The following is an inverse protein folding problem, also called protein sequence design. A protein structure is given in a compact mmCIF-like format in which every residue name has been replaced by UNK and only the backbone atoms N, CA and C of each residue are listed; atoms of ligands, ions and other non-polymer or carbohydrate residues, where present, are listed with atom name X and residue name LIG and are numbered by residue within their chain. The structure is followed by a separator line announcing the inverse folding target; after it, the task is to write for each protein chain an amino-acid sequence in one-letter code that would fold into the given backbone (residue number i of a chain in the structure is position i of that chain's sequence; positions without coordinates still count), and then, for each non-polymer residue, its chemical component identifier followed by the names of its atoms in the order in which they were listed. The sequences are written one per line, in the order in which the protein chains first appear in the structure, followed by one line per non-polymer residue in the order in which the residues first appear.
data_IF_227390851101
#
_entry.id   IF_227390851101
#
_cell.length_a   1.000
_cell.length_b   1.000
_cell.length_c   1.000
_cell.angle_alpha   90.00
_cell.angle_beta   90.00
_cell.angle_gamma   90.00
#
_symmetry.space_group_name_H-M   'P 1'
#
loop_
_entity.id
_entity.type
_entity.pdbx_description
1 polymer ?
#
# COMPACT_ATOMS: atom_id res chain seq x y z
N UNK A 1 0.18 -30.14 -11.24
CA UNK A 1 1.02 -28.74 -11.58
C UNK A 1 2.63 -29.09 -11.82
N UNK A 2 2.87 -28.48 -12.23
CA UNK A 2 4.24 -28.55 -13.11
C UNK A 2 5.02 -27.48 -12.41
N UNK A 3 6.51 -28.10 -11.98
CA UNK A 3 6.94 -26.70 -11.44
C UNK A 3 7.05 -25.17 -12.28
N UNK A 4 6.69 -24.98 -13.38
CA UNK A 4 6.52 -23.53 -13.36
C UNK A 4 5.30 -22.94 -12.92
N UNK A 5 4.18 -23.80 -12.50
CA UNK A 5 3.04 -23.48 -11.91
C UNK A 5 3.38 -23.04 -10.71
N UNK A 6 4.41 -24.30 -10.47
CA UNK A 6 4.51 -24.04 -8.72
C UNK A 6 5.54 -22.78 -8.34
N UNK A 7 6.41 -22.48 -9.58
CA UNK A 7 6.72 -21.25 -8.89
C UNK A 7 5.73 -20.06 -9.21
N UNK A 8 5.27 -19.66 -10.47
CA UNK A 8 4.26 -19.01 -10.46
C UNK A 8 3.24 -18.64 -9.09
N UNK A 9 3.00 -20.00 -8.94
CA UNK A 9 1.81 -19.32 -7.89
C UNK A 9 2.24 -18.94 -6.53
N UNK A 10 3.71 -19.24 -5.74
CA UNK A 10 4.67 -18.82 -5.13
C UNK A 10 4.88 -17.52 -5.13
N UNK A 11 4.95 -16.69 -6.32
CA UNK A 11 5.56 -15.63 -7.20
C UNK A 11 4.45 -14.67 -6.69
N UNK A 12 3.29 -14.70 -7.14
CA UNK A 12 1.73 -14.50 -7.33
C UNK A 12 1.49 -14.24 -5.70
N UNK A 13 1.84 -15.50 -4.91
CA UNK A 13 1.29 -15.23 -3.38
C UNK A 13 2.25 -14.11 -2.93
N UNK A 14 3.40 -14.13 -3.35
CA UNK A 14 4.27 -13.01 -2.59
C UNK A 14 4.06 -12.03 -3.04
N UNK A 15 4.09 -11.45 -4.03
CA UNK A 15 3.28 -10.26 -4.62
C UNK A 15 2.25 -9.95 -3.53
N UNK A 16 1.23 -10.48 -3.49
CA UNK A 16 -0.45 -10.74 -2.87
C UNK A 16 -0.06 -9.79 -1.62
N UNK A 17 0.84 -10.97 -1.02
CA UNK A 17 1.44 -10.79 0.68
C UNK A 17 2.15 -9.16 0.94
N UNK A 18 3.23 -8.85 -0.41
CA UNK A 18 3.90 -7.39 -0.31
C UNK A 18 2.80 -6.09 -0.77
N UNK A 19 1.70 -6.02 -1.08
CA UNK A 19 0.91 -5.67 -2.06
C UNK A 19 -0.04 -5.35 -1.11
N UNK A 20 -0.22 -6.10 0.42
CA UNK A 20 -1.18 -6.07 1.21
C UNK A 20 -0.35 -4.90 2.52
N UNK A 21 0.86 -4.69 2.49
CA UNK A 21 1.32 -3.55 3.14
C UNK A 21 1.34 -2.03 2.72
N UNK A 22 0.66 -2.10 1.25
CA UNK A 22 -0.12 -1.01 1.15
C UNK A 22 -1.00 -0.03 1.53
N UNK A 23 -0.77 1.06 1.36
CA UNK A 23 -1.85 1.99 2.55
C UNK A 23 -3.28 2.53 1.53
N UNK A 24 -3.48 1.12 1.20
CA UNK A 24 -4.87 1.55 0.01
C UNK A 24 -6.24 2.25 0.63
N UNK A 25 -6.17 2.35 2.06
CA UNK A 25 -7.03 3.78 2.41
C UNK A 25 -7.24 5.12 2.11
N UNK A 26 -5.97 5.47 1.74
CA UNK A 26 -5.65 6.56 1.27
C UNK A 26 -6.32 6.79 -0.49
N UNK A 27 -6.42 5.47 -0.99
CA UNK A 27 -7.56 5.32 -2.23
C UNK A 27 -8.96 5.21 -1.74
N UNK A 28 -9.37 4.29 -1.27
CA UNK A 28 -10.48 3.88 -1.06
C UNK A 28 -11.59 4.41 -0.23
N UNK A 29 -11.05 5.77 0.72
CA UNK A 29 -11.55 6.51 1.33
C UNK A 29 -12.37 7.99 0.39
N UNK A 30 -11.66 7.88 -0.92
CA UNK A 30 -12.23 8.66 -1.38
C UNK A 30 -13.03 7.91 -2.65
N UNK A 31 -13.76 6.79 -2.80
CA UNK A 31 -14.67 6.47 -3.43
C UNK A 31 -15.82 5.74 -2.44
N UNK A 32 -15.46 5.60 -1.13
CA UNK A 32 -16.65 5.06 -0.59
C UNK A 32 -17.49 5.63 0.22
N UNK A 33 -17.88 6.56 -0.01
CA UNK A 33 -18.88 7.92 0.70
C UNK A 33 -19.31 8.78 -0.59
N UNK A 34 -21.18 8.22 -0.06
CA UNK A 34 -21.59 9.22 -1.14
C UNK A 34 -22.32 10.99 -0.47
N UNK A 35 -22.12 10.63 0.75
CA UNK A 35 -22.42 12.10 1.24
C UNK A 35 -21.49 12.44 1.90
N UNK A 36 -20.30 12.75 1.48
CA UNK A 36 -19.03 13.79 1.72
C UNK A 36 -18.00 13.88 0.50
N UNK A 37 -18.46 15.01 -0.60
CA UNK A 37 -17.59 14.81 -1.59
C UNK A 37 -16.20 15.19 -1.28
N UNK A 38 -16.03 15.48 0.20
CA UNK A 38 -14.55 16.28 -0.03
C UNK A 38 -13.63 15.19 0.82
N UNK A 39 -13.15 13.56 0.76
CA UNK A 39 -11.96 13.45 1.45
C UNK A 39 -11.20 12.48 0.21
N UNK A 40 -10.73 13.68 -1.44
CA UNK A 40 -9.72 13.07 -2.06
C UNK A 40 -8.46 13.54 -0.93
N UNK A 41 -7.38 12.57 -1.52
CA UNK A 41 -5.99 12.75 -0.89
C UNK A 41 -5.34 12.79 -1.56
N UNK A 42 -4.20 13.56 -1.56
CA UNK A 42 -3.35 13.95 -2.97
C UNK A 42 -1.98 13.57 -2.60
N UNK A 43 -1.23 13.39 -3.83
CA UNK A 43 0.45 13.68 -3.50
C UNK A 43 0.84 14.29 -4.52
N UNK A 44 2.19 14.74 -4.22
CA UNK A 44 3.12 15.36 -5.00
C UNK A 44 3.57 14.85 -6.40
N UNK A 45 3.29 15.25 -7.63
CA UNK A 45 3.19 14.54 -9.24
C UNK A 45 4.33 14.04 -9.34
N UNK A 46 5.02 13.03 -10.11
CA UNK A 46 6.44 12.48 -10.37
C UNK A 46 6.26 13.23 -12.02
N UNK A 47 7.25 12.99 -12.25
CA UNK A 47 8.07 13.10 -14.08
C UNK A 47 7.61 11.74 -14.39
N UNK A 48 8.25 11.32 -15.66
CA UNK A 48 8.88 10.13 -15.95
C UNK A 48 9.75 9.75 -15.56
N UNK A 49 10.65 10.30 -14.91
CA UNK A 49 11.87 9.97 -14.18
C UNK A 49 12.10 9.95 -12.46
N UNK A 50 10.54 10.39 -12.59
CA UNK A 50 10.36 10.51 -10.72
C UNK A 50 10.40 10.94 -10.06
N UNK A 51 10.71 12.20 -10.45
CA UNK A 51 11.03 13.48 -9.88
C UNK A 51 9.78 14.25 -9.70
N UNK A 52 9.68 15.25 -8.84
CA UNK A 52 8.71 15.87 -8.54
C UNK A 52 8.64 16.95 -9.30
N UNK A 53 7.53 17.16 -10.44
CA UNK A 53 6.96 18.01 -11.24
C UNK A 53 6.71 19.50 -10.37
N UNK A 54 7.27 20.42 -10.91
CA UNK A 54 7.11 21.82 -10.34
C UNK A 54 6.02 22.44 -11.96
N UNK A 55 5.49 23.51 -11.11
CA UNK A 55 4.52 24.43 -11.91
C UNK A 55 5.26 25.46 -12.18
N UNK A 56 5.25 26.57 -13.27
CA UNK A 56 5.47 27.58 -13.38
C UNK A 56 6.49 28.58 -12.49
N UNK A 57 5.94 28.19 -11.56
CA UNK A 57 6.29 29.09 -10.01
C UNK A 57 7.48 28.17 -9.29
N UNK A 58 7.93 27.03 -9.65
CA UNK A 58 8.33 26.51 -9.14
C UNK A 58 8.17 25.53 -7.53
N UNK A 59 6.98 25.36 -7.37
CA UNK A 59 6.10 24.44 -6.73
C UNK A 59 5.65 23.42 -7.50
N UNK A 60 5.77 22.45 -6.05
CA UNK A 60 5.21 21.36 -6.38
C UNK A 60 4.06 21.01 -7.01
N UNK A 61 3.79 20.16 -8.09
CA UNK A 61 2.10 20.01 -8.58
C UNK A 61 1.18 19.06 -7.68
N UNK A 62 0.51 19.44 -7.02
CA UNK A 62 -0.29 18.19 -6.70
C UNK A 62 -1.77 17.40 -7.19
N UNK A 63 -1.44 16.05 -7.22
CA UNK A 63 -2.84 15.47 -7.68
C UNK A 63 -3.55 14.17 -7.24
N UNK A 64 -4.39 14.37 -7.25
CA UNK A 64 -5.55 13.19 -6.41
C UNK A 64 -4.55 11.80 -6.27
N UNK A 65 -4.41 11.02 -5.06
CA UNK A 65 -3.84 9.93 -5.03
C UNK A 65 -4.35 8.45 -6.47
N UNK A 66 -3.42 8.07 -7.36
CA UNK A 66 -4.16 6.83 -7.85
C UNK A 66 -3.79 5.59 -7.11
N UNK A 67 -4.71 4.14 -7.24
CA UNK A 67 -4.51 3.25 -7.10
C UNK A 67 -2.68 2.70 -7.07
N UNK A 68 -2.11 2.85 -8.10
CA UNK A 68 -0.75 2.30 -8.60
C UNK A 68 -0.03 3.34 -7.79
N UNK A 69 0.05 4.45 -7.03
CA UNK A 69 1.01 5.48 -6.45
C UNK A 69 1.22 4.41 -5.31
N UNK A 70 0.29 3.66 -4.42
CA UNK A 70 0.30 3.39 -3.38
C UNK A 70 1.49 2.32 -3.22
N UNK A 71 1.65 1.48 -4.38
CA UNK A 71 2.70 0.39 -4.06
C UNK A 71 4.15 0.71 -5.22
N UNK A 72 3.77 2.22 -6.18
CA UNK A 72 4.71 1.90 -6.71
C UNK A 72 6.23 2.90 -6.01
N UNK A 73 7.08 2.29 -6.38
CA UNK A 73 8.78 2.67 -5.65
C UNK A 73 8.81 4.09 -5.69
N UNK A 74 8.81 4.82 -7.06
CA UNK A 74 8.83 6.28 -7.50
C UNK A 74 7.80 7.30 -6.43
N UNK A 75 6.93 6.42 -5.93
CA UNK A 75 6.03 7.36 -4.58
C UNK A 75 6.84 7.14 -3.40
N UNK A 76 7.38 6.13 -3.07
CA UNK A 76 8.68 5.57 -1.70
C UNK A 76 8.72 6.80 -0.79
N UNK A 77 8.23 7.27 0.52
CA UNK A 77 8.44 8.37 0.97
C UNK A 77 7.67 9.29 0.73
N UNK A 78 7.05 9.22 0.02
CA UNK A 78 5.49 11.05 -0.62
C UNK A 78 5.05 10.80 0.38
N UNK A 79 4.71 12.02 0.58
CA UNK A 79 3.71 12.40 1.30
C UNK A 79 2.39 12.80 0.69
N UNK A 80 1.26 12.23 1.79
CA UNK A 80 0.11 12.20 1.70
C UNK A 80 -0.74 13.51 2.34
N UNK A 81 -1.59 13.80 1.60
CA UNK A 81 -1.97 15.57 1.82
C UNK A 81 -3.80 15.26 1.99
N UNK A 82 -4.04 16.04 2.60
CA UNK A 82 -5.83 15.79 2.56
C UNK A 82 -5.64 17.74 2.43
N UNK A 83 -6.75 18.20 1.67
CA UNK A 83 -7.56 19.55 1.47
C UNK A 83 -8.20 19.93 1.94
N UNK A 84 -8.04 21.08 3.03
CA UNK A 84 -8.30 21.89 3.96
C UNK A 84 -9.42 22.98 3.67
N UNK A 85 -10.12 22.95 3.04
CA UNK A 85 -11.42 23.69 2.68
C UNK A 85 -11.11 24.94 3.24
N UNK A 86 -11.42 24.86 4.81
CA UNK A 86 -11.57 26.15 5.67
C UNK A 86 -10.13 27.25 5.54
N UNK A 87 -9.15 26.54 5.70
CA UNK A 87 -7.91 26.86 5.63
C UNK A 87 -7.22 27.15 4.22
N UNK A 88 -7.94 26.79 3.42
CA UNK A 88 -7.25 26.77 2.21
C UNK A 88 -5.97 26.35 1.64
N UNK A 89 -5.55 24.60 2.43
CA UNK A 89 -4.02 24.72 2.12
C UNK A 89 -4.16 23.14 2.32
N UNK A 90 -3.07 22.59 2.10
CA UNK A 90 -2.87 21.23 1.59
C UNK A 90 -2.36 20.91 3.42
N UNK A 91 -2.69 19.86 4.42
CA UNK A 91 -2.73 19.94 5.31
C UNK A 91 -2.07 18.03 5.10
N UNK A 92 -0.60 17.68 5.76
CA UNK A 92 0.16 16.66 5.68
C UNK A 92 -0.31 15.57 6.22
N UNK A 93 -1.17 14.00 6.32
CA UNK A 93 -1.76 13.52 6.72
C UNK A 93 -1.16 11.88 7.04
N UNK A 94 -0.32 11.22 6.19
CA UNK A 94 0.95 10.37 5.89
C UNK A 94 2.08 10.12 5.06
N UNK A 95 2.51 9.37 4.37
CA UNK A 95 3.23 9.13 3.84
C UNK A 95 3.13 7.62 3.30
N UNK A 96 3.79 7.58 1.70
CA UNK A 96 3.47 6.02 1.09
C UNK A 96 4.71 5.24 1.51
N UNK A 97 4.40 3.83 0.81
CA UNK A 97 5.73 2.92 1.56
C UNK A 97 5.44 2.00 -0.03
N UNK A 98 5.09 2.40 -1.30
CA UNK A 98 5.50 1.58 -2.31
C UNK A 98 6.72 0.82 -2.63
N UNK A 99 7.10 0.16 -3.00
CA UNK A 99 8.10 -0.52 -3.23
C UNK A 99 8.51 -1.41 -4.91
N UNK A 100 7.08 -1.39 -5.41
CA UNK A 100 6.90 -2.27 -7.03
C UNK A 100 7.83 -1.37 -8.11
N UNK A 101 8.16 -1.99 -8.89
CA UNK A 101 9.09 -1.41 -9.87
C UNK A 101 7.91 -1.20 -10.51
N UNK A 102 8.09 -0.45 -11.55
CA UNK A 102 6.60 -0.37 -12.86
C UNK A 102 6.24 -0.96 -13.91
N UNK A 103 6.88 -2.47 -14.19
CA UNK A 103 6.85 -3.13 -14.45
C UNK A 103 5.75 -4.40 -13.88
N UNK A 104 6.00 -4.70 -12.58
CA UNK A 104 5.89 -5.78 -11.61
C UNK A 104 4.34 -4.82 -11.34
N UNK A 105 4.14 -3.21 -10.99
CA UNK A 105 2.51 -2.71 -10.73
C UNK A 105 2.21 -2.85 -11.92
N UNK A 106 2.66 -2.97 -12.99
CA UNK A 106 1.52 -2.60 -14.08
C UNK A 106 1.04 -4.44 -14.31
N UNK A 107 1.98 -4.99 -13.85
CA UNK A 107 1.21 -6.70 -13.94
C UNK A 107 0.05 -7.25 -12.88
N UNK A 108 0.57 -6.56 -11.92
CA UNK A 108 -0.17 -6.73 -10.36
C UNK A 108 -1.06 -6.24 -10.69
N UNK A 109 -1.95 -5.08 -11.16
CA UNK A 109 -3.31 -4.60 -11.20
C UNK A 109 -3.77 -4.97 -12.96
N UNK A 110 -3.10 -5.74 -13.47
CA UNK A 110 -4.04 -6.55 -14.93
C UNK A 110 -4.01 -7.49 -14.54
N UNK A 111 -3.81 -7.85 -13.17
CA UNK A 111 -4.60 -9.09 -12.62
C UNK A 111 -5.29 -9.46 -11.30
N UNK A 112 -5.07 -8.56 -10.54
CA UNK A 112 -5.90 -8.25 -9.24
C UNK A 112 -6.17 -7.11 -9.27
N UNK A 113 -7.82 -6.78 -8.39
CA UNK A 113 -8.26 -5.97 -8.54
C UNK A 113 -8.24 -5.58 -6.91
N UNK A 114 -8.49 -4.47 -6.25
CA UNK A 114 -8.72 -4.61 -5.26
C UNK A 114 -10.16 -3.99 -4.17
N UNK A 115 -11.07 -4.97 -3.48
CA UNK A 115 -12.03 -4.90 -3.36
C UNK A 115 -11.90 -4.10 -2.03
N UNK A 116 -11.07 -4.63 -0.77
CA UNK A 116 -11.48 -3.88 0.52
C UNK A 116 -10.06 -4.07 1.22
N UNK A 117 -9.82 -2.75 1.73
CA UNK A 117 -8.57 -3.08 2.73
C UNK A 117 -9.17 -2.64 3.94
N UNK A 118 -8.41 -3.61 5.08
CA UNK A 118 -8.25 -2.82 6.36
C UNK A 118 -7.12 -3.02 7.08
N UNK A 119 -6.73 -0.82 7.08
CA UNK A 119 -5.44 -0.36 7.71
C UNK A 119 -5.45 -1.21 8.52
N UNK A 120 -3.97 -1.10 9.12
CA UNK A 120 -3.32 -1.66 10.74
C UNK A 120 -4.35 -0.39 11.80
N UNK A 121 -4.91 -1.83 12.58
CA UNK A 121 -5.84 -1.78 13.70
C UNK A 121 -5.03 -1.44 14.98
N UNK A 122 -5.68 -0.79 16.00
CA UNK A 122 -4.80 -0.84 17.55
C UNK A 122 -4.60 -2.43 17.86
N UNK A 123 -4.76 -3.42 17.17
CA UNK A 123 -4.20 -4.39 17.83
C UNK A 123 -3.14 -5.12 16.76
N UNK A 124 -2.94 -3.96 15.65
CA UNK A 124 -1.71 -4.58 14.88
C UNK A 124 -2.37 -5.31 13.52
N UNK A 125 -3.93 -5.26 13.92
CA UNK A 125 -4.33 -6.56 12.54
C UNK A 125 -4.27 -5.47 11.40
N UNK A 126 -4.30 -5.82 10.42
CA UNK A 126 -4.52 -5.36 8.73
C UNK A 126 -4.72 -6.69 7.78
N UNK A 127 -5.64 -6.07 6.76
CA UNK A 127 -6.13 -7.02 5.67
C UNK A 127 -6.29 -6.32 4.75
N UNK A 128 -6.46 -6.97 3.55
CA UNK A 128 -6.43 -6.41 2.49
C UNK A 128 -7.31 -7.86 1.29
N UNK A 129 -8.40 -7.68 1.02
CA UNK A 129 -9.13 -8.37 0.24
C UNK A 129 -8.93 -8.11 -1.32
N UNK A 130 -8.30 -8.64 -2.24
CA UNK A 130 -7.91 -9.13 -3.59
C UNK A 130 -8.98 -9.75 -4.30
N UNK A 131 -9.28 -9.47 -5.87
CA UNK A 131 -10.17 -10.50 -6.49
C UNK A 131 -9.35 -10.86 -8.12
N UNK A 132 -8.51 -12.20 -8.18
CA UNK A 132 -7.95 -11.94 -9.19
C UNK A 132 -8.52 -12.55 -10.73
N UNK A 133 -9.03 -11.06 -11.25
CA UNK A 133 -9.31 -11.46 -12.74
C UNK A 133 -9.09 -12.63 -13.70
N UNK A 134 -8.22 -13.10 -13.51
CA UNK A 134 -7.47 -14.33 -14.52
C UNK A 134 -7.70 -15.09 -13.48
N UNK A 135 -8.29 -15.95 -12.51
CA UNK A 135 -8.65 -17.16 -11.48
C UNK A 135 -9.38 -17.94 -12.83
N UNK A 136 -8.84 -19.47 -12.74
CA UNK A 136 -9.05 -20.40 -13.13
C UNK A 136 -9.99 -21.18 -12.70
N UNK A 137 -10.47 -20.47 -11.35
CA UNK A 137 -11.64 -20.88 -11.03
C UNK A 137 -12.48 -20.36 -10.01
N UNK A 138 -13.45 -20.61 -9.08
CA UNK A 138 -14.17 -19.89 -8.53
C UNK A 138 -13.34 -19.52 -7.19
N UNK A 139 -12.82 -21.11 -6.63
CA UNK A 139 -12.15 -20.71 -5.14
C UNK A 139 -10.95 -20.21 -5.46
N UNK A 140 -10.57 -19.63 -6.46
CA UNK A 140 -9.36 -18.84 -6.21
C UNK A 140 -9.58 -17.58 -7.12
N UNK A 141 -11.00 -17.22 -6.97
CA UNK A 141 -11.22 -15.51 -7.49
C UNK A 141 -11.01 -14.72 -6.70
N UNK A 142 -10.72 -15.04 -5.26
CA UNK A 142 -10.34 -14.25 -4.23
C UNK A 142 -9.99 -14.52 -3.24
N UNK A 143 -8.74 -13.75 -2.48
CA UNK A 143 -7.32 -13.61 -1.77
C UNK A 143 -7.48 -12.77 -1.07
N UNK A 144 -7.53 -13.06 0.22
CA UNK A 144 -7.49 -12.39 1.77
C UNK A 144 -6.22 -12.39 1.88
N UNK A 145 -4.99 -11.38 2.05
CA UNK A 145 -3.96 -10.92 2.23
C UNK A 145 -4.12 -10.62 3.98
N UNK A 146 -3.31 -11.09 4.85
CA UNK A 146 -3.28 -10.83 6.31
C UNK A 146 -1.56 -10.20 6.41
N UNK A 147 -2.03 -8.68 6.49
CA UNK A 147 -0.19 -8.40 7.22
C UNK A 147 0.56 -8.92 8.21
N UNK A 148 1.99 -9.27 8.10
CA UNK A 148 2.71 -10.04 9.43
C UNK A 148 2.15 -8.71 10.05
N UNK A 149 2.52 -9.10 11.54
CA UNK A 149 2.89 -7.80 12.47
C UNK A 149 4.59 -7.11 12.15
N UNK A 150 3.96 -5.66 12.49
CA UNK A 150 5.58 -4.85 11.91
C UNK A 150 6.52 -4.93 13.31
N UNK A 151 7.60 -6.24 13.59
CA UNK A 151 8.31 -6.08 14.57
C UNK A 151 8.96 -4.88 14.79
N UNK A 152 8.57 -4.07 15.48
CA UNK A 152 9.53 -2.70 16.18
C UNK A 152 10.81 -3.46 16.60
N UNK A 153 12.13 -2.73 16.33
CA UNK A 153 13.44 -3.01 16.29
C UNK A 153 13.48 -3.58 17.79
N UNK A 154 12.90 -2.73 18.81
CA UNK A 154 12.70 -2.25 20.39
C UNK A 154 12.28 -3.27 20.63
N UNK A 155 10.75 -4.07 20.07
CA UNK A 155 10.54 -5.37 20.41
C UNK A 155 11.71 -6.66 20.24
N UNK A 156 12.54 -6.34 19.55
CA UNK A 156 13.25 -7.64 18.98
C UNK A 156 14.76 -7.43 20.22
N UNK A 157 14.87 -6.61 20.79
CA UNK A 157 15.66 -6.06 22.24
C UNK A 157 15.02 -7.05 23.07
N UNK A 158 13.81 -6.33 23.51
CA UNK A 158 12.94 -7.35 24.50
C UNK A 158 12.88 -8.60 24.63
N UNK A 159 12.69 -8.80 23.21
CA UNK A 159 13.05 -10.71 23.13
C UNK A 159 14.28 -11.21 23.14
N UNK A 160 15.21 -10.71 22.80
CA UNK A 160 16.57 -11.29 22.90
C UNK A 160 16.98 -11.02 24.55
N UNK A 161 16.60 -9.83 24.90
CA UNK A 161 17.04 -9.79 26.53
C UNK A 161 16.58 -10.67 27.78
N UNK A 162 15.32 -11.08 27.15
CA UNK A 162 14.24 -12.37 27.91
C UNK A 162 14.96 -13.80 27.19
N UNK A 163 15.12 -13.48 26.08
CA UNK A 163 16.12 -15.28 26.29
C UNK A 163 17.50 -15.15 26.79
N UNK A 164 18.24 -14.24 27.18
CA UNK A 164 19.52 -14.16 27.74
C UNK A 164 19.10 -14.30 29.10
N UNK A 165 18.25 -13.79 29.43
CA UNK A 165 17.46 -13.91 31.02
C UNK A 165 17.36 -15.39 31.33
N UNK A 166 16.59 -15.90 30.23
CA UNK A 166 16.17 -17.11 30.98
C UNK A 166 17.28 -18.66 30.54
N UNK A 167 18.32 -18.06 29.64
CA UNK A 167 19.26 -18.85 29.34
C UNK A 167 20.66 -19.13 30.23
N UNK A 168 20.51 -17.67 31.10
CA UNK A 168 21.37 -17.62 31.99
C UNK A 168 21.25 -18.49 33.41
N UNK A 169 20.41 -19.44 33.27
CA UNK A 169 19.89 -20.47 34.97
C UNK A 169 20.91 -21.59 34.60
#
# INVERSE_FOLDING_TARGET
MTNKQQINKLKDNAELAWASYGYFHYFLEQHNKPDYIDKVHYIDAKDENGKDKLDNNNKKVKRPIEITDILDMNYKKCDVFEYNSFLKRYDRIGTLDGDFGKIQLQQFFERYDLLKHCPNTDSGFSATLFKDTKADSKDLEYTLAIRGTEFKLDQIQDLLNDYYIGTNN
#
